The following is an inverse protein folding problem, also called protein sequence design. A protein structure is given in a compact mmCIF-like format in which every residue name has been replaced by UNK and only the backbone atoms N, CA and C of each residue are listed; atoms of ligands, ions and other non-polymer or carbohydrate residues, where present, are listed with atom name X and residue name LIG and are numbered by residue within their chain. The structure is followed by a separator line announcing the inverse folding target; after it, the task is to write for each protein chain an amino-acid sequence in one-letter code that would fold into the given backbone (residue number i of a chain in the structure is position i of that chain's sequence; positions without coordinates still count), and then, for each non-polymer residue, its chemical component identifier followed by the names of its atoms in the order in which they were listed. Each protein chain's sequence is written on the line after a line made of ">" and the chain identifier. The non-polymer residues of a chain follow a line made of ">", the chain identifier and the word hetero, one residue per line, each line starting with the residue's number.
data_IF_522154687581
#
_entry.id   IF_522154687581
#
_cell.length_a   1.000
_cell.length_b   1.000
_cell.length_c   1.000
_cell.angle_alpha   90.00
_cell.angle_beta   90.00
_cell.angle_gamma   90.00
#
_symmetry.space_group_name_H-M   'P 1'
#
loop_
_entity.id
_entity.type
_entity.pdbx_description
1 polymer ?
#
# COMPACT_ATOMS: atom_id res chain seq x y z
N UNK A 1 -33.47 3.57 -14.97
CA UNK A 1 -31.87 4.64 -14.97
C UNK A 1 -31.61 4.91 -13.54
N UNK A 2 -32.11 4.92 -12.41
CA UNK A 2 -32.15 5.20 -11.07
C UNK A 2 -30.92 4.31 -10.04
N UNK A 3 -31.55 3.24 -10.55
CA UNK A 3 -30.76 2.23 -9.84
C UNK A 3 -29.74 1.70 -10.01
N UNK A 4 -29.53 1.84 -11.25
CA UNK A 4 -28.15 1.75 -12.13
C UNK A 4 -26.68 2.66 -11.52
N UNK A 5 -27.05 4.35 -11.37
CA UNK A 5 -26.20 5.26 -10.78
C UNK A 5 -26.28 4.73 -8.98
N UNK A 6 -27.18 4.45 -8.13
CA UNK A 6 -27.37 4.55 -7.31
C UNK A 6 -25.98 3.14 -7.00
N UNK A 7 -26.04 1.98 -8.02
CA UNK A 7 -25.18 0.89 -7.16
C UNK A 7 -23.78 1.68 -8.04
N UNK A 8 -23.58 2.05 -8.60
CA UNK A 8 -21.87 2.28 -9.34
C UNK A 8 -21.92 3.91 -8.33
N UNK A 9 -22.52 4.86 -7.62
CA UNK A 9 -22.07 5.38 -6.35
C UNK A 9 -21.45 4.65 -5.18
N UNK A 10 -22.29 3.44 -5.14
CA UNK A 10 -21.84 2.62 -4.04
C UNK A 10 -20.88 2.03 -4.01
N UNK A 11 -20.40 1.51 -5.25
CA UNK A 11 -18.84 0.77 -5.46
C UNK A 11 -18.00 1.96 -5.59
N UNK A 12 -18.08 2.98 -5.83
CA UNK A 12 -17.13 3.85 -6.28
C UNK A 12 -17.08 4.70 -4.70
N UNK A 13 -17.91 4.61 -4.05
CA UNK A 13 -17.64 4.79 -2.30
C UNK A 13 -16.53 3.83 -1.61
N UNK A 14 -17.12 2.61 -1.75
CA UNK A 14 -16.63 1.26 -1.31
C UNK A 14 -14.95 1.44 -1.89
N UNK A 15 -14.82 1.48 -3.13
CA UNK A 15 -13.32 1.52 -3.38
C UNK A 15 -12.55 2.90 -2.52
N UNK A 16 -13.16 3.97 -3.25
CA UNK A 16 -12.72 4.98 -2.54
C UNK A 16 -11.66 5.31 -0.73
N UNK A 17 -12.82 4.15 -0.12
CA UNK A 17 -12.78 4.47 1.61
C UNK A 17 -11.49 2.98 1.43
N UNK A 18 -11.18 1.94 0.22
CA UNK A 18 -10.21 1.47 0.57
C UNK A 18 -9.00 1.90 0.18
N UNK A 19 -8.78 2.32 -0.75
CA UNK A 19 -7.81 3.33 -0.76
C UNK A 19 -7.41 4.08 0.27
N UNK A 20 -8.48 4.96 0.68
CA UNK A 20 -7.84 6.23 1.35
C UNK A 20 -6.68 5.22 2.70
N UNK A 21 -7.97 3.78 3.20
CA UNK A 21 -7.44 3.22 4.71
C UNK A 21 -5.66 2.92 4.25
N UNK A 22 -5.53 2.61 2.82
CA UNK A 22 -4.49 1.84 2.50
C UNK A 22 -3.61 2.93 2.72
N UNK A 23 -3.78 4.12 2.20
CA UNK A 23 -2.64 5.16 2.43
C UNK A 23 -2.48 5.95 3.77
N UNK A 24 -3.33 6.12 4.76
CA UNK A 24 -3.49 5.77 5.78
C UNK A 24 -2.45 4.84 6.58
N UNK A 25 -2.49 4.09 6.59
CA UNK A 25 -1.85 2.52 7.02
C UNK A 25 -0.51 2.84 6.49
N UNK A 26 0.07 3.00 5.05
CA UNK A 26 1.45 3.33 4.73
C UNK A 26 2.13 4.40 5.20
N UNK A 27 1.02 5.18 5.09
CA UNK A 27 1.46 6.74 5.75
C UNK A 27 2.25 6.31 7.05
N UNK A 28 1.37 6.06 8.51
CA UNK A 28 2.01 5.60 9.52
C UNK A 28 3.00 4.44 9.57
N UNK A 29 3.13 3.65 8.79
CA UNK A 29 3.93 2.70 8.68
C UNK A 29 5.36 2.97 8.32
N UNK A 30 5.14 4.41 7.26
CA UNK A 30 6.54 4.81 7.25
C UNK A 30 6.90 5.71 8.15
N UNK A 31 6.73 5.86 8.73
CA UNK A 31 7.12 6.40 9.94
C UNK A 31 7.63 5.72 11.53
N UNK A 32 6.54 4.65 11.53
CA UNK A 32 6.53 3.52 12.55
C UNK A 32 7.40 2.69 12.59
N UNK A 33 7.71 2.12 11.00
CA UNK A 33 8.91 1.28 10.95
C UNK A 33 9.84 1.41 10.57
N UNK A 34 10.49 2.65 10.78
CA UNK A 34 11.65 2.69 10.24
C UNK A 34 12.12 3.62 12.12
N UNK A 35 11.35 4.03 12.36
CA UNK A 35 11.74 4.47 13.91
C UNK A 35 11.70 3.21 14.87
N UNK A 36 10.76 2.30 14.70
CA UNK A 36 10.62 0.97 15.42
C UNK A 36 12.30 0.45 14.88
N UNK A 37 12.60 0.49 14.01
CA UNK A 37 13.99 -0.32 13.33
C UNK A 37 14.96 0.09 13.86
N UNK A 38 15.05 1.90 14.40
CA UNK A 38 15.98 2.36 14.85
C UNK A 38 16.27 2.04 16.19
N UNK A 39 15.36 1.96 17.17
CA UNK A 39 15.31 1.74 18.28
C UNK A 39 15.71 0.38 18.52
N UNK A 40 15.06 -0.35 17.34
CA UNK A 40 15.46 -1.94 17.60
C UNK A 40 17.03 -2.21 17.70
N UNK A 41 17.51 -1.34 16.25
CA UNK A 41 18.93 -2.18 16.00
C UNK A 41 19.84 -1.07 17.33
N UNK A 42 19.31 0.25 17.85
CA UNK A 42 20.22 0.38 18.81
C UNK A 42 19.72 -0.13 20.18
N UNK A 43 18.83 -0.55 20.25
CA UNK A 43 18.47 -1.47 21.83
C UNK A 43 19.23 -2.59 21.75
N UNK A 44 19.11 -3.34 20.63
CA UNK A 44 19.60 -5.06 20.69
C UNK A 44 20.73 -5.54 20.22
N UNK A 45 21.14 -4.51 19.23
CA UNK A 45 22.54 -4.90 18.24
C UNK A 45 23.77 -4.55 18.55
N UNK A 46 23.42 -3.07 18.59
CA UNK A 46 24.39 -2.03 18.58
C UNK A 46 24.84 -1.63 20.39
N UNK A 47 24.47 -1.92 21.23
CA UNK A 47 24.60 -1.97 22.68
C UNK A 47 26.11 -1.45 23.15
N UNK A 48 27.34 -2.32 22.44
CA UNK A 48 28.89 -2.26 22.72
C UNK A 48 29.75 -1.64 21.58
N UNK A 49 28.85 -0.66 20.63
CA UNK A 49 29.37 -0.32 19.56
C UNK A 49 29.31 1.11 19.20
N UNK A 50 30.76 2.19 19.89
CA UNK A 50 31.00 2.92 19.87
C UNK A 50 30.54 4.01 19.11
N UNK A 51 29.58 3.98 18.03
CA UNK A 51 28.87 4.60 16.95
C UNK A 51 27.76 3.71 16.91
N UNK A 52 26.78 3.70 17.87
CA UNK A 52 25.59 2.76 17.57
C UNK A 52 24.90 3.37 16.78
N UNK A 53 24.71 5.07 17.29
CA UNK A 53 23.68 5.95 16.67
C UNK A 53 23.73 6.06 15.15
N UNK A 54 24.64 6.13 14.71
CA UNK A 54 24.88 5.96 13.06
C UNK A 54 24.69 4.81 12.44
N UNK A 55 25.37 3.68 12.83
CA UNK A 55 24.45 2.31 12.65
C UNK A 55 22.81 2.20 12.75
N UNK A 56 22.52 2.52 13.45
CA UNK A 56 20.65 2.29 13.98
C UNK A 56 20.48 3.37 12.58
N UNK A 57 20.82 4.22 12.48
CA UNK A 57 20.36 5.28 11.52
C UNK A 57 20.92 4.94 9.99
N UNK A 58 21.93 4.13 10.01
CA UNK A 58 21.83 3.94 8.46
C UNK A 58 20.62 2.60 8.19
N UNK A 59 20.79 1.77 9.27
CA UNK A 59 19.72 0.74 8.98
C UNK A 59 18.17 1.16 9.06
N UNK A 60 18.08 2.47 9.86
CA UNK A 60 16.45 2.95 9.93
C UNK A 60 16.37 3.49 8.16
N UNK A 61 17.33 4.30 7.84
CA UNK A 61 17.08 4.64 6.18
C UNK A 61 17.01 3.05 5.38
N UNK A 62 17.78 2.06 5.88
CA UNK A 62 17.65 0.96 4.63
C UNK A 62 16.34 0.53 4.77
N UNK A 63 15.48 0.60 6.06
CA UNK A 63 14.45 -0.09 6.00
C UNK A 63 13.41 1.01 5.52
N UNK A 64 13.34 2.39 5.38
CA UNK A 64 12.07 3.00 4.59
C UNK A 64 12.32 2.24 2.85
N UNK A 65 13.73 2.14 2.57
CA UNK A 65 13.30 1.37 1.51
C UNK A 65 13.08 0.36 1.09
N UNK A 66 12.78 -0.68 2.13
CA UNK A 66 12.22 -1.70 2.33
C UNK A 66 10.96 -1.51 2.37
N UNK A 67 10.11 -0.84 2.95
CA UNK A 67 8.53 -0.19 3.12
C UNK A 67 8.01 0.13 2.01
N UNK A 68 9.01 1.09 1.21
CA UNK A 68 9.03 1.28 -0.26
C UNK A 68 8.64 0.34 -0.96
N UNK A 69 9.63 -0.60 -1.12
CA UNK A 69 9.42 -2.31 -1.93
C UNK A 69 7.95 -3.00 -1.48
N UNK A 70 7.67 -3.09 -0.35
CA UNK A 70 6.75 -3.06 0.27
C UNK A 70 5.38 -2.76 -0.51
N UNK A 71 5.23 -1.65 0.08
CA UNK A 71 4.55 -0.53 -0.60
C UNK A 71 3.78 -0.89 -2.09
N UNK A 72 5.20 -1.03 -3.04
CA UNK A 72 4.63 -1.77 -4.45
C UNK A 72 4.50 -2.58 -5.16
N UNK A 73 4.69 -3.41 -4.08
CA UNK A 73 4.37 -4.85 -4.30
C UNK A 73 2.93 -5.26 -3.80
N UNK A 74 2.76 -4.34 -2.73
CA UNK A 74 1.08 -4.43 -1.92
C UNK A 74 0.03 -3.92 -3.90
N UNK A 75 0.53 -2.51 -4.29
CA UNK A 75 -0.04 -2.09 -5.54
C UNK A 75 -0.03 -3.48 -6.51
N UNK A 76 1.05 -3.80 -6.91
CA UNK A 76 0.95 -4.41 -7.89
C UNK A 76 0.15 -5.89 -7.56
N UNK A 77 -0.36 -6.20 -6.33
CA UNK A 77 -1.20 -7.41 -5.97
C UNK A 77 -2.79 -6.91 -6.12
N UNK A 78 -3.14 -6.07 -5.19
CA UNK A 78 -4.08 -4.93 -5.72
C UNK A 78 -5.03 -4.97 -7.70
N UNK A 79 -3.89 -4.40 -8.35
CA UNK A 79 -3.55 -4.39 -9.65
C UNK A 79 -4.06 -5.83 -10.46
N UNK A 80 -3.49 -6.88 -10.09
CA UNK A 80 -3.47 -8.49 -10.29
C UNK A 80 -5.48 -8.54 -9.82
N UNK A 81 -5.19 -8.37 -8.80
CA UNK A 81 -6.74 -8.57 -8.29
C UNK A 81 -7.99 -8.24 -9.15
N UNK A 82 -7.74 -6.68 -8.94
CA UNK A 82 -8.66 -5.73 -10.05
C UNK A 82 -8.62 -6.49 -11.45
N UNK A 83 -7.96 -6.83 -12.50
CA UNK A 83 -8.36 -7.65 -13.26
C UNK A 83 -9.03 -8.60 -13.17
N UNK A 84 -8.37 -9.54 -12.20
CA UNK A 84 -9.56 -10.76 -11.77
C UNK A 84 -10.78 -10.75 -11.99
N UNK A 85 -11.92 -9.57 -11.68
CA UNK A 85 -12.89 -9.22 -11.31
C UNK A 85 -13.55 -8.42 -12.38
N UNK A 86 -12.82 -7.97 -13.46
CA UNK A 86 -13.32 -7.43 -14.81
C UNK A 86 -13.93 -8.37 -15.56
N UNK A 87 -15.27 -9.38 -15.24
CA UNK A 87 -16.45 -9.39 -16.50
C UNK A 87 -16.18 -8.20 -17.31
N UNK A 88 -15.70 -8.12 -18.43
CA UNK A 88 -15.81 -7.17 -19.29
C UNK A 88 -17.62 -6.95 -19.73
N UNK A 89 -18.61 -6.33 -19.82
CA UNK A 89 -19.30 -5.89 -19.69
C UNK A 89 -19.38 -5.73 -21.47
N UNK A 90 -20.34 -6.87 -22.04
CA UNK A 90 -20.27 -7.23 -22.91
C UNK A 90 -20.85 -5.97 -23.96
N UNK A 91 -20.24 -5.29 -24.53
CA UNK A 91 -20.28 -4.05 -25.06
C UNK A 91 -21.40 -4.26 -26.41
N UNK A 92 -22.83 -4.03 -26.28
CA UNK A 92 -23.49 -4.56 -27.63
C UNK A 92 -22.80 -5.02 -28.73
N UNK A 93 -22.89 -6.26 -29.57
CA UNK A 93 -22.75 -6.33 -30.81
C UNK A 93 -23.18 -5.93 -31.61
N UNK A 94 -23.20 -4.72 -31.66
CA UNK A 94 -23.58 -3.66 -32.93
C UNK A 94 -23.85 -4.52 -34.02
N UNK A 95 -25.20 -4.96 -34.65
CA UNK A 95 -25.70 -5.56 -35.75
C UNK A 95 -25.48 -4.70 -36.90
N UNK A 96 -24.18 -5.31 -37.57
CA UNK A 96 -24.28 -4.45 -38.77
C UNK A 96 -25.13 -4.76 -40.16
N UNK A 97 -26.33 -4.59 -40.65
CA UNK A 97 -27.06 -4.73 -41.73
C UNK A 97 -26.84 -5.25 -42.73
#
# INVERSE_FOLDING_TARGET
>A
MAPALAARSAANQAHNRAVIMKLALFTVLMFLVPIATYYFLHNTLLVGYENRTMWSGFGAIGMVNVVIVVYILEAFREDAAATSKETVPAVGKFKKQ
#
